data_IF_566811640361
#
_entry.id   IF_566811640361
#
_cell.length_a   1.000
_cell.length_b   1.000
_cell.length_c   1.000
_cell.angle_alpha   90.00
_cell.angle_beta   90.00
_cell.angle_gamma   90.00
#
_symmetry.space_group_name_H-M   'P 1'
#
loop_
_entity.id
_entity.type
_entity.pdbx_description
1 polymer ?
#
# COMPACT_ATOMS: atom_id res chain seq x y z
N UNK A 1 -18.22 -67.64 -19.77
CA UNK A 1 -18.27 -67.70 -21.32
C UNK A 1 -18.53 -66.27 -21.56
N UNK A 2 -17.22 -65.96 -21.99
CA UNK A 2 -16.18 -65.48 -22.88
C UNK A 2 -16.76 -65.88 -24.50
N UNK A 3 -16.57 -64.03 -25.32
CA UNK A 3 -16.21 -63.88 -26.89
C UNK A 3 -15.84 -62.42 -26.54
N UNK A 4 -14.83 -62.27 -26.60
CA UNK A 4 -13.62 -62.13 -27.60
C UNK A 4 -14.41 -61.36 -28.55
N UNK A 5 -14.16 -60.70 -29.33
CA UNK A 5 -12.41 -59.44 -29.33
C UNK A 5 -12.37 -58.64 -30.32
N UNK A 6 -11.94 -57.58 -30.39
CA UNK A 6 -10.86 -56.92 -31.46
C UNK A 6 -10.59 -55.59 -31.06
N UNK A 7 -8.70 -55.38 -30.68
CA UNK A 7 -8.57 -54.06 -30.70
C UNK A 7 -7.75 -53.50 -31.96
N UNK A 8 -7.82 -52.24 -32.19
CA UNK A 8 -7.48 -51.59 -33.24
C UNK A 8 -6.38 -50.75 -33.02
N UNK A 9 -5.21 -51.22 -32.62
CA UNK A 9 -3.99 -50.25 -32.73
C UNK A 9 -3.47 -49.81 -33.81
N UNK A 10 -3.20 -48.27 -33.74
CA UNK A 10 -2.63 -47.71 -34.52
C UNK A 10 -1.42 -47.15 -34.24
N UNK A 11 -0.19 -47.38 -35.27
CA UNK A 11 0.85 -47.66 -34.50
C UNK A 11 1.81 -45.84 -34.72
N UNK A 12 2.53 -45.75 -33.69
CA UNK A 12 3.52 -44.84 -33.35
C UNK A 12 4.64 -45.36 -34.39
N UNK A 13 5.35 -44.17 -35.20
CA UNK A 13 6.76 -44.24 -36.13
C UNK A 13 7.82 -43.96 -35.20
N UNK A 14 8.62 -44.78 -34.36
CA UNK A 14 9.88 -44.76 -33.72
C UNK A 14 10.91 -44.32 -34.49
N UNK A 15 11.78 -43.04 -34.50
CA UNK A 15 13.03 -42.87 -35.26
C UNK A 15 14.31 -43.21 -34.40
N UNK A 16 15.14 -44.22 -34.60
CA UNK A 16 16.49 -44.39 -34.12
C UNK A 16 17.40 -44.31 -34.85
N UNK A 17 18.15 -43.15 -34.80
CA UNK A 17 20.57 -43.12 -34.54
C UNK A 17 20.34 -43.40 -36.08
N UNK A 18 21.35 -41.62 -35.69
CA UNK A 18 22.95 -42.05 -36.27
C UNK A 18 23.70 -41.35 -36.09
N UNK A 19 24.45 -42.10 -35.41
CA UNK A 19 25.72 -41.44 -34.82
C UNK A 19 27.18 -41.19 -35.68
N UNK A 20 27.84 -39.93 -35.09
CA UNK A 20 28.74 -39.14 -35.84
C UNK A 20 29.27 -38.62 -35.01
N UNK A 21 31.01 -38.63 -34.85
CA UNK A 21 31.54 -38.57 -34.17
C UNK A 21 32.53 -36.83 -34.10
N UNK A 22 33.01 -36.34 -32.83
CA UNK A 22 33.78 -35.32 -33.30
C UNK A 22 34.88 -34.73 -33.89
N UNK A 23 34.84 -33.60 -33.66
CA UNK A 23 36.14 -33.23 -33.24
C UNK A 23 36.26 -31.94 -32.55
N UNK A 24 37.10 -31.66 -31.63
CA UNK A 24 37.17 -31.13 -30.77
C UNK A 24 38.33 -29.30 -31.30
N UNK A 25 37.68 -28.02 -30.42
CA UNK A 25 38.30 -26.95 -30.94
C UNK A 25 37.50 -26.28 -29.78
N UNK A 26 38.89 -26.39 -28.78
CA UNK A 26 39.82 -24.99 -28.44
C UNK A 26 38.47 -24.08 -27.37
N UNK A 27 39.01 -24.32 -25.91
CA UNK A 27 38.78 -23.09 -24.83
C UNK A 27 39.10 -21.61 -25.75
N UNK A 28 37.77 -21.08 -25.76
CA UNK A 28 38.58 -19.39 -25.82
C UNK A 28 37.83 -18.55 -24.53
N UNK A 29 38.51 -18.36 -23.83
CA UNK A 29 38.60 -17.73 -22.58
C UNK A 29 38.43 -16.19 -22.82
N UNK A 30 36.89 -15.51 -23.24
CA UNK A 30 36.54 -13.98 -23.54
C UNK A 30 37.07 -13.07 -22.07
N UNK A 31 38.62 -13.11 -21.68
CA UNK A 31 38.56 -11.86 -20.95
C UNK A 31 37.56 -10.79 -21.38
N UNK A 32 36.85 -10.13 -20.99
CA UNK A 32 35.49 -8.94 -20.99
C UNK A 32 36.09 -7.73 -19.99
N UNK A 33 37.10 -7.33 -20.88
CA UNK A 33 37.59 -5.93 -20.43
C UNK A 33 36.81 -5.25 -19.87
N UNK A 34 36.71 -4.64 -18.82
CA UNK A 34 35.95 -3.70 -17.59
C UNK A 34 35.87 -2.53 -18.37
N UNK A 35 34.78 -1.54 -18.57
CA UNK A 35 34.78 -0.35 -18.94
C UNK A 35 34.99 0.93 -17.98
N UNK A 36 36.27 0.88 -17.81
CA UNK A 36 36.73 2.15 -16.88
C UNK A 36 35.88 3.44 -17.19
N UNK A 37 35.47 3.99 -16.95
CA UNK A 37 34.91 5.85 -16.83
C UNK A 37 35.95 6.17 -16.36
N UNK A 38 36.30 7.10 -17.10
CA UNK A 38 36.92 8.23 -16.60
C UNK A 38 37.12 8.72 -15.59
N UNK A 39 38.34 8.70 -14.99
CA UNK A 39 38.85 9.94 -13.60
C UNK A 39 38.85 11.21 -14.06
N UNK A 40 38.44 12.15 -13.32
CA UNK A 40 38.46 13.64 -13.42
C UNK A 40 39.77 13.61 -12.90
N UNK A 41 40.83 14.20 -13.41
CA UNK A 41 41.82 15.21 -13.07
C UNK A 41 41.89 16.22 -12.41
N UNK A 42 42.70 15.99 -11.48
CA UNK A 42 42.91 16.91 -10.37
C UNK A 42 44.31 17.64 -10.75
N UNK A 43 43.87 19.41 -11.09
CA UNK A 43 44.73 19.96 -11.07
C UNK A 43 45.18 20.55 -10.09
N UNK A 44 46.70 20.42 -9.96
CA UNK A 44 47.33 21.28 -8.91
C UNK A 44 47.89 22.63 -9.03
N UNK A 45 47.64 23.36 -7.71
CA UNK A 45 47.79 24.74 -7.67
C UNK A 45 49.55 25.30 -8.04
N UNK A 46 48.88 26.53 -8.93
CA UNK A 46 49.77 27.56 -9.13
C UNK A 46 50.39 28.57 -8.47
N UNK A 47 52.00 28.64 -7.77
CA UNK A 47 52.20 29.75 -6.97
C UNK A 47 52.78 30.84 -7.91
N UNK A 48 52.12 32.27 -7.56
CA UNK A 48 53.49 33.18 -8.05
C UNK A 48 52.94 34.69 -7.24
N UNK A 49 53.98 35.03 -5.94
CA UNK A 49 54.25 36.24 -5.95
C UNK A 49 53.33 37.27 -5.06
N UNK A 50 53.70 37.50 -4.24
CA UNK A 50 53.44 38.89 -3.14
C UNK A 50 53.92 40.43 -4.10
N UNK A 51 53.01 41.59 -3.96
CA UNK A 51 53.10 42.70 -3.80
C UNK A 51 52.16 42.98 -2.37
N UNK A 52 52.68 44.25 -1.76
CA UNK A 52 52.65 44.87 -0.63
C UNK A 52 51.68 46.19 -0.05
N UNK A 53 50.94 46.28 0.84
CA UNK A 53 50.29 47.74 1.19
C UNK A 53 49.51 48.37 0.29
N UNK A 54 48.14 49.04 0.83
CA UNK A 54 48.17 49.97 1.93
C UNK A 54 47.01 49.79 2.74
N UNK A 55 47.24 49.76 4.44
CA UNK A 55 46.11 49.80 5.03
C UNK A 55 45.76 51.56 4.76
N UNK A 56 44.04 51.81 4.57
CA UNK A 56 43.70 52.93 5.21
C UNK A 56 42.32 52.47 6.02
N UNK A 57 42.28 52.30 7.02
CA UNK A 57 40.96 52.42 8.64
C UNK A 57 40.06 53.73 8.05
N UNK A 58 38.95 53.92 7.68
CA UNK A 58 38.09 54.91 8.29
C UNK A 58 36.86 54.14 8.59
N UNK A 59 35.84 53.88 9.64
CA UNK A 59 34.69 53.99 9.87
C UNK A 59 33.96 54.62 9.41
N UNK A 60 32.97 53.97 8.86
CA UNK A 60 31.63 54.75 8.89
C UNK A 60 30.00 53.96 9.37
N UNK A 61 29.96 53.56 10.12
CA UNK A 61 29.10 52.53 10.66
C UNK A 61 27.43 53.16 10.26
N UNK A 62 27.34 52.35 8.38
CA UNK A 62 25.84 52.36 8.28
C UNK A 62 25.12 50.74 8.59
N UNK A 63 23.86 51.21 9.54
CA UNK A 63 22.63 50.92 9.77
C UNK A 63 22.24 50.01 8.43
N UNK A 64 23.02 48.32 8.50
CA UNK A 64 22.11 47.85 7.53
C UNK A 64 21.13 47.62 7.96
N UNK A 65 19.93 48.44 7.07
CA UNK A 65 18.78 48.01 7.26
C UNK A 65 18.26 46.73 6.68
N UNK A 66 17.90 45.73 6.87
CA UNK A 66 17.27 44.73 6.30
C UNK A 66 16.14 45.02 5.83
N UNK A 67 15.95 45.18 4.66
CA UNK A 67 14.80 45.23 4.07
C UNK A 67 13.96 43.62 3.95
N UNK A 68 13.45 43.84 4.70
CA UNK A 68 12.31 42.73 4.80
C UNK A 68 11.71 42.35 3.44
N UNK A 69 12.06 41.63 2.60
CA UNK A 69 11.40 41.32 1.48
C UNK A 69 10.13 40.93 2.15
N UNK A 70 9.13 42.41 2.06
CA UNK A 70 7.52 42.04 1.79
C UNK A 70 7.38 40.65 0.67
N UNK A 71 6.86 39.34 0.74
CA UNK A 71 6.55 38.78 -0.17
C UNK A 71 5.07 38.56 -0.11
N UNK A 72 5.12 39.77 -0.93
CA UNK A 72 3.58 40.39 -1.56
C UNK A 72 4.03 40.55 -2.51
N UNK A 73 3.68 39.62 -3.78
CA UNK A 73 3.47 40.29 -4.92
C UNK A 73 4.23 39.36 -5.98
N UNK A 74 4.12 38.46 -5.87
CA UNK A 74 4.73 37.26 -7.26
C UNK A 74 3.97 36.04 -6.58
N UNK A 75 2.91 35.86 -7.67
CA UNK A 75 1.75 34.93 -7.70
C UNK A 75 2.72 33.78 -8.02
N UNK A 76 3.42 32.89 -7.10
CA UNK A 76 4.14 31.69 -7.07
C UNK A 76 2.43 30.68 -6.98
N UNK A 77 2.81 29.74 -7.84
CA UNK A 77 1.65 28.97 -8.33
C UNK A 77 1.20 28.33 -6.59
N UNK A 78 0.21 28.26 -6.19
CA UNK A 78 0.11 28.20 -4.57
C UNK A 78 0.49 26.81 -4.60
N UNK A 79 1.02 26.60 -3.23
CA UNK A 79 1.72 25.38 -3.02
C UNK A 79 0.90 24.09 -3.05
N UNK A 80 1.10 23.20 -3.68
CA UNK A 80 -0.24 21.97 -3.86
C UNK A 80 0.59 21.35 -2.59
N UNK A 81 0.71 22.05 -1.43
CA UNK A 81 0.66 21.26 0.21
C UNK A 81 -0.72 21.84 0.27
N UNK A 82 -1.97 20.89 0.13
CA UNK A 82 -2.97 20.84 1.07
C UNK A 82 -2.81 20.79 2.29
N UNK A 83 -2.00 20.75 3.10
CA UNK A 83 -1.43 20.74 4.63
C UNK A 83 -1.11 22.48 4.79
N UNK A 84 -1.51 23.32 4.42
CA UNK A 84 -1.05 24.71 4.70
C UNK A 84 -1.88 25.21 5.84
N UNK A 85 -1.75 25.63 6.83
CA UNK A 85 -2.78 25.55 7.87
C UNK A 85 -3.82 27.25 7.70
N UNK A 86 -3.51 28.16 6.88
CA UNK A 86 -3.83 29.13 6.12
C UNK A 86 -5.47 28.42 5.15
N UNK A 87 -5.63 27.03 5.07
CA UNK A 87 -6.85 26.69 4.35
C UNK A 87 -8.02 25.72 5.35
N UNK A 88 -6.52 25.88 6.71
CA UNK A 88 -7.52 24.95 7.95
C UNK A 88 -8.62 25.92 7.86
N UNK A 89 -10.00 25.57 7.79
CA UNK A 89 -11.07 26.46 8.62
C UNK A 89 -11.10 26.35 9.95
N UNK A 90 -10.85 27.59 10.30
CA UNK A 90 -11.14 28.10 11.77
C UNK A 90 -11.94 27.87 12.64
N UNK A 91 -12.90 27.44 12.65
CA UNK A 91 -14.16 26.93 13.42
C UNK A 91 -13.45 25.65 13.91
N UNK A 92 -14.49 25.22 15.44
CA UNK A 92 -13.36 24.48 15.90
C UNK A 92 -14.77 23.25 15.88
N UNK A 93 -14.24 21.94 15.02
CA UNK A 93 -14.76 20.68 14.56
C UNK A 93 -15.17 20.22 15.98
N UNK A 94 -16.60 19.73 15.58
CA UNK A 94 -17.91 19.35 15.98
C UNK A 94 -16.94 17.63 16.39
N UNK A 95 -16.77 17.43 18.21
CA UNK A 95 -16.41 16.22 18.26
C UNK A 95 -16.65 15.02 18.00
N UNK A 96 -16.32 14.10 16.94
CA UNK A 96 -17.10 13.04 16.30
C UNK A 96 -16.99 11.74 17.41
N UNK A 97 -18.02 10.66 17.88
CA UNK A 97 -17.82 9.55 18.51
C UNK A 97 -16.30 8.88 17.85
N UNK A 98 -15.25 8.75 18.33
CA UNK A 98 -14.26 7.54 18.33
C UNK A 98 -15.13 5.76 17.98
N UNK A 99 -14.07 5.54 17.15
CA UNK A 99 -14.59 3.87 16.88
C UNK A 99 -14.06 2.98 18.57
N UNK A 100 -14.69 3.43 19.59
CA UNK A 100 -14.59 2.78 20.50
C UNK A 100 -14.33 1.12 20.13
N UNK A 101 -13.56 0.60 21.66
CA UNK A 101 -13.95 -0.87 21.64
C UNK A 101 -15.32 -1.40 21.80
N UNK A 102 -16.76 -1.03 20.73
CA UNK A 102 -17.82 -1.09 20.98
C UNK A 102 -18.65 -2.61 20.53
N UNK A 103 -18.86 -3.36 21.14
CA UNK A 103 -19.05 -4.54 20.69
C UNK A 103 -20.18 -3.79 18.96
N UNK A 104 -20.23 -4.96 18.24
CA UNK A 104 -20.44 -4.90 16.81
C UNK A 104 -22.08 -4.75 16.99
N UNK A 105 -22.64 -3.73 17.36
CA UNK A 105 -24.24 -3.47 17.34
C UNK A 105 -25.21 -3.09 16.05
N UNK A 106 -26.18 -3.35 15.92
CA UNK A 106 -26.81 -3.23 14.62
C UNK A 106 -26.87 -1.63 14.57
N UNK A 107 -27.15 -0.99 15.77
CA UNK A 107 -27.73 0.27 16.28
C UNK A 107 -26.62 1.47 15.86
N UNK A 108 -25.29 0.98 15.46
CA UNK A 108 -23.64 1.52 15.07
C UNK A 108 -23.86 2.15 13.21
N UNK A 109 -25.09 1.54 12.60
CA UNK A 109 -25.54 2.04 11.43
C UNK A 109 -26.13 3.32 11.27
N UNK A 110 -25.04 3.53 9.82
CA UNK A 110 -25.08 5.23 9.60
C UNK A 110 -24.54 6.08 10.01
N UNK A 111 -23.83 5.44 11.62
CA UNK A 111 -23.26 6.37 12.66
C UNK A 111 -22.15 6.79 12.01
N UNK A 112 -21.60 8.39 11.69
CA UNK A 112 -20.61 9.07 12.09
C UNK A 112 -19.29 8.94 12.64
N UNK A 113 -18.18 8.50 12.44
CA UNK A 113 -17.07 8.19 13.18
C UNK A 113 -15.94 8.88 12.81
N UNK A 114 -15.11 9.65 14.13
CA UNK A 114 -13.93 9.84 13.43
C UNK A 114 -12.96 9.14 13.80
N UNK A 115 -12.16 8.89 13.04
CA UNK A 115 -10.66 7.97 13.25
C UNK A 115 -9.65 8.90 14.39
N UNK A 116 -8.87 7.71 14.91
CA UNK A 116 -8.25 8.14 15.92
C UNK A 116 -7.14 9.20 15.25
N UNK A 117 -6.59 10.43 15.84
CA UNK A 117 -5.96 11.39 15.33
C UNK A 117 -4.40 11.17 16.12
N UNK A 118 -4.47 10.46 17.35
CA UNK A 118 -3.43 10.24 18.21
C UNK A 118 -2.03 10.02 18.03
N UNK A 119 -0.75 10.02 18.92
CA UNK A 119 0.36 9.08 18.75
C UNK A 119 0.10 8.04 18.76
N UNK A 120 0.90 7.68 17.43
CA UNK A 120 1.15 6.05 16.88
C UNK A 120 -0.41 5.59 16.24
N UNK A 121 -1.49 6.34 16.11
CA UNK A 121 -2.34 6.24 15.25
C UNK A 121 -2.25 5.62 13.50
N UNK A 122 -3.20 4.94 13.16
CA UNK A 122 -2.94 4.32 12.08
C UNK A 122 -2.62 5.36 10.91
N UNK A 123 -3.53 6.41 10.80
CA UNK A 123 -3.68 7.35 10.32
C UNK A 123 -2.15 8.26 10.16
N UNK A 124 -1.62 8.90 11.51
CA UNK A 124 -0.54 9.20 11.87
C UNK A 124 0.64 8.23 10.98
N UNK A 125 0.49 7.34 11.42
CA UNK A 125 2.19 6.31 10.46
C UNK A 125 1.51 6.03 9.11
N UNK A 126 0.85 5.43 8.73
CA UNK A 126 0.31 5.30 6.93
C UNK A 126 -0.37 6.55 6.10
N UNK A 127 -0.62 7.29 7.05
CA UNK A 127 -1.17 8.28 6.37
C UNK A 127 -2.84 7.83 6.35
N UNK A 128 -3.55 9.01 5.51
CA UNK A 128 -5.53 8.57 5.02
C UNK A 128 -5.39 8.69 3.54
N UNK A 129 -6.14 7.43 3.00
CA UNK A 129 -6.82 7.71 1.60
C UNK A 129 -7.16 8.91 1.05
N UNK A 130 -6.64 8.74 -0.29
CA UNK A 130 -6.85 10.47 -1.06
C UNK A 130 -8.56 10.22 -0.96
N UNK A 131 -9.58 10.16 -0.70
CA UNK A 131 -11.08 10.62 -0.54
C UNK A 131 -10.77 11.14 1.07
N UNK A 132 -10.14 10.41 1.85
CA UNK A 132 -10.28 11.09 3.61
C UNK A 132 -9.12 12.50 3.78
N UNK A 133 -7.87 12.40 2.76
CA UNK A 133 -7.35 13.42 3.02
C UNK A 133 -7.95 15.08 2.46
N UNK A 134 -9.12 15.15 1.50
CA UNK A 134 -9.64 16.17 1.18
C UNK A 134 -10.48 16.82 2.36
N UNK A 135 -11.14 15.57 3.00
CA UNK A 135 -11.57 16.25 4.50
C UNK A 135 -10.71 16.83 5.81
N UNK A 136 -9.62 16.20 5.59
CA UNK A 136 -8.49 16.60 6.68
C UNK A 136 -8.27 17.90 6.32
N UNK A 137 -8.71 18.58 5.15
CA UNK A 137 -8.47 20.30 4.69
C UNK A 137 -9.28 21.10 5.30
N UNK A 138 -10.53 20.73 5.69
CA UNK A 138 -11.40 21.22 6.58
C UNK A 138 -11.83 20.84 7.60
N UNK A 139 -11.54 19.48 8.02
CA UNK A 139 -11.91 19.01 9.75
C UNK A 139 -10.43 18.37 10.24
N UNK A 140 -10.49 19.07 11.12
CA UNK A 140 -9.64 18.72 12.16
C UNK A 140 -9.46 17.21 11.94
N UNK A 141 -10.00 16.38 11.88
CA UNK A 141 -10.43 14.83 12.40
C UNK A 141 -10.37 14.38 11.28
N UNK A 142 -10.24 13.45 10.35
CA UNK A 142 -11.23 13.05 9.83
C UNK A 142 -11.94 11.58 9.75
N UNK A 143 -13.17 11.74 9.27
CA UNK A 143 -14.50 10.73 9.95
C UNK A 143 -14.74 9.75 8.78
N UNK A 144 -15.44 8.93 8.79
CA UNK A 144 -15.81 8.03 7.90
C UNK A 144 -17.49 7.60 8.60
N UNK A 145 -18.50 6.70 7.56
CA UNK A 145 -19.80 6.43 8.32
C UNK A 145 -19.38 4.77 8.21
N UNK A 146 -19.82 4.11 9.51
CA UNK A 146 -20.14 2.88 9.88
C UNK A 146 -21.20 2.39 8.79
N UNK A 147 -21.41 1.77 8.06
CA UNK A 147 -21.81 0.91 6.79
C UNK A 147 -22.26 -0.41 7.37
N UNK A 148 -23.38 -1.34 6.10
CA UNK A 148 -23.56 -2.36 6.84
C UNK A 148 -22.18 -3.31 6.02
N UNK A 149 -21.65 -3.35 5.20
CA UNK A 149 -20.36 -3.61 5.14
C UNK A 149 -19.26 -3.55 6.06
N UNK A 150 -19.05 -2.54 6.53
CA UNK A 150 -17.88 -2.69 7.39
C UNK A 150 -18.28 -3.38 9.02
N UNK A 151 -19.56 -3.49 9.33
CA UNK A 151 -20.30 -3.82 10.06
C UNK A 151 -19.89 -5.52 10.03
N UNK A 152 -20.02 -5.89 8.83
CA UNK A 152 -20.04 -7.58 7.99
C UNK A 152 -18.27 -7.72 8.42
N UNK A 153 -17.66 -6.88 7.82
CA UNK A 153 -16.31 -6.96 8.01
C UNK A 153 -15.71 -7.03 9.23
N UNK A 154 -16.42 -6.60 10.07
CA UNK A 154 -15.51 -6.65 11.62
C UNK A 154 -16.37 -7.98 12.20
N UNK A 155 -17.46 -8.56 12.23
CA UNK A 155 -17.72 -9.59 12.28
C UNK A 155 -16.65 -10.97 11.78
N UNK A 156 -16.75 -10.89 10.41
CA UNK A 156 -15.39 -11.56 9.85
C UNK A 156 -14.07 -11.57 10.78
N UNK A 157 -13.71 -10.38 11.05
CA UNK A 157 -12.47 -10.29 11.67
C UNK A 157 -12.50 -10.97 12.84
N UNK A 158 -13.47 -10.72 13.49
CA UNK A 158 -13.90 -11.65 14.65
C UNK A 158 -13.77 -13.07 14.63
N UNK A 159 -14.19 -13.47 13.94
CA UNK A 159 -14.30 -14.50 13.05
C UNK A 159 -12.52 -15.10 13.24
N UNK A 160 -11.97 -14.34 12.33
CA UNK A 160 -10.68 -14.59 11.85
C UNK A 160 -9.74 -14.70 12.95
N UNK A 161 -9.90 -14.14 14.15
CA UNK A 161 -9.37 -13.88 15.23
C UNK A 161 -8.52 -15.60 16.06
N UNK A 162 -9.59 -16.72 15.23
CA UNK A 162 -9.79 -17.47 16.27
C UNK A 162 -9.16 -18.81 15.19
N UNK A 163 -9.02 -18.41 13.97
CA UNK A 163 -8.92 -19.19 12.79
C UNK A 163 -7.39 -18.58 11.67
N UNK A 164 -6.98 -19.45 11.22
CA UNK A 164 -5.73 -19.41 10.34
C UNK A 164 -5.97 -18.43 9.05
N UNK A 165 -5.32 -17.90 8.94
CA UNK A 165 -5.34 -16.77 7.64
C UNK A 165 -5.28 -17.25 5.87
N UNK A 166 -5.25 -18.52 6.04
CA UNK A 166 -5.21 -18.90 4.76
C UNK A 166 -6.47 -19.24 3.90
N UNK A 167 -7.74 -19.33 5.35
CA UNK A 167 -8.91 -19.17 5.06
C UNK A 167 -9.57 -18.21 4.83
N UNK A 168 -8.74 -17.35 5.44
CA UNK A 168 -9.78 -15.54 6.04
C UNK A 168 -8.83 -14.63 4.92
N UNK A 169 -9.22 -15.02 3.52
CA UNK A 169 -8.80 -14.13 2.31
C UNK A 169 -9.86 -13.60 1.99
N UNK A 170 -10.16 -12.40 1.96
CA UNK A 170 -11.02 -11.18 1.48
C UNK A 170 -10.31 -10.05 0.83
N UNK A 171 -10.94 -9.69 -0.29
CA UNK A 171 -10.73 -8.98 -1.25
C UNK A 171 -11.79 -7.78 -1.66
N UNK A 172 -11.95 -6.57 -0.77
CA UNK A 172 -13.14 -5.71 -1.21
C UNK A 172 -12.77 -5.54 -2.39
N UNK A 173 -14.54 -5.64 -3.38
CA UNK A 173 -14.70 -5.43 -5.06
C UNK A 173 -15.69 -4.39 -4.67
N UNK A 174 -16.19 -3.61 -5.88
CA UNK A 174 -17.14 -2.63 -6.25
C UNK A 174 -16.28 -2.08 -6.88
N UNK A 175 -17.42 -1.00 -7.50
CA UNK A 175 -17.71 0.22 -8.22
C UNK A 175 -16.70 1.57 -7.65
N UNK A 176 -16.09 1.94 -8.41
CA UNK A 176 -14.99 3.01 -8.45
C UNK A 176 -15.95 4.55 -7.65
N UNK A 177 -15.08 4.99 -6.18
CA UNK A 177 -15.90 5.85 -5.36
C UNK A 177 -16.47 4.96 -4.38
N UNK A 178 -17.08 3.70 -3.86
CA UNK A 178 -17.84 2.77 -3.40
C UNK A 178 -17.32 3.04 -1.84
N UNK A 179 -16.53 3.68 -1.81
CA UNK A 179 -15.46 3.68 -0.29
C UNK A 179 -14.70 2.32 -0.10
N UNK A 180 -13.88 1.49 -0.71
CA UNK A 180 -13.42 0.16 -0.55
C UNK A 180 -12.20 0.75 0.80
N UNK A 181 -11.07 1.39 0.03
CA UNK A 181 -10.06 2.63 0.82
C UNK A 181 -10.98 2.28 2.13
N UNK A 182 -12.09 2.99 2.27
CA UNK A 182 -12.45 3.24 3.62
C UNK A 182 -12.70 2.56 4.40
N UNK A 183 -13.35 2.02 4.00
CA UNK A 183 -14.07 0.34 4.74
C UNK A 183 -12.65 -0.60 5.26
N UNK A 184 -11.29 -0.48 4.56
CA UNK A 184 -10.41 -1.71 4.46
C UNK A 184 -10.06 -0.32 5.79
N UNK A 185 -9.66 0.45 5.86
CA UNK A 185 -9.01 1.54 6.82
C UNK A 185 -9.69 1.34 8.13
N UNK A 186 -11.22 1.68 7.79
CA UNK A 186 -12.20 1.29 9.25
C UNK A 186 -11.80 -0.50 9.60
N UNK A 187 -11.75 -1.30 9.13
CA UNK A 187 -11.37 -2.72 9.25
C UNK A 187 -10.21 -2.46 10.09
N UNK A 188 -8.86 -1.85 9.69
CA UNK A 188 -7.58 -1.92 10.18
C UNK A 188 -7.63 -1.01 11.29
N UNK A 189 -8.24 0.00 11.82
CA UNK A 189 -8.44 0.78 12.98
C UNK A 189 -9.41 -0.11 14.19
N UNK A 190 -10.37 -0.88 13.60
CA UNK A 190 -10.87 -1.82 14.40
C UNK A 190 -9.92 -2.81 14.70
N UNK A 191 -9.25 -3.59 14.23
CA UNK A 191 -8.21 -5.28 14.70
C UNK A 191 -7.30 -4.33 15.34
N UNK A 192 -6.75 -3.07 15.08
CA UNK A 192 -5.48 -2.31 15.78
C UNK A 192 -6.28 -2.28 17.19
N UNK A 193 -7.44 -1.76 17.03
CA UNK A 193 -8.30 -1.38 18.99
C UNK A 193 -8.32 -3.12 19.58
N UNK A 194 -8.42 -3.77 18.92
CA UNK A 194 -8.82 -4.78 19.55
C UNK A 194 -6.79 -5.31 19.74
N UNK A 195 -6.60 -4.75 19.21
CA UNK A 195 -4.89 -5.50 19.71
C UNK A 195 -4.22 -6.55 18.79
N UNK A 196 -4.88 -6.46 17.61
CA UNK A 196 -4.15 -7.22 16.53
C UNK A 196 -2.67 -6.90 16.42
N UNK A 197 -1.71 -7.37 15.77
CA UNK A 197 -0.56 -7.31 14.70
C UNK A 197 -1.15 -6.42 13.46
N UNK A 198 -1.06 -4.67 12.92
CA UNK A 198 -1.65 -4.74 11.87
C UNK A 198 -0.39 -4.59 10.91
N UNK A 199 -0.56 -4.86 9.49
CA UNK A 199 0.28 -4.31 8.52
C UNK A 199 -0.66 -4.01 7.77
N UNK A 200 -0.77 -2.73 7.07
CA UNK A 200 -1.44 -2.08 6.71
C UNK A 200 -0.46 -1.35 5.74
N UNK A 201 -1.37 -1.32 3.89
CA UNK A 201 -0.56 -0.89 2.79
C UNK A 201 -1.45 0.35 2.60
N UNK A 202 -1.30 1.68 2.88
CA UNK A 202 -2.51 2.67 2.29
C UNK A 202 -2.49 2.66 0.51
N UNK A 203 -1.24 2.21 -0.28
CA UNK A 203 -1.13 1.92 -1.75
C UNK A 203 -0.26 0.84 -2.25
N UNK A 204 -0.62 -0.02 -2.69
CA UNK A 204 0.56 -1.26 -3.49
C UNK A 204 1.11 -0.61 -4.67
N UNK A 205 0.65 0.61 -5.32
CA UNK A 205 1.06 1.46 -6.71
C UNK A 205 2.47 1.65 -6.29
N UNK A 206 2.46 2.36 -5.05
CA UNK A 206 3.78 3.26 -5.31
C UNK A 206 5.04 1.78 -4.71
N UNK A 207 4.95 0.42 -5.05
CA UNK A 207 5.76 -0.43 -4.29
C UNK A 207 6.21 -0.96 -6.10
N UNK A 208 5.26 -0.53 -7.26
CA UNK A 208 5.46 -0.83 -8.59
C UNK A 208 5.96 0.26 -9.23
N UNK A 209 5.74 0.98 -8.93
CA UNK A 209 5.68 2.59 -9.72
C UNK A 209 7.42 3.45 -9.93
N UNK A 210 8.29 2.55 -9.54
CA UNK A 210 9.36 2.32 -10.14
C UNK A 210 10.48 3.73 -9.14
N UNK A 211 9.12 4.10 -8.24
CA UNK A 211 10.00 5.11 -7.24
C UNK A 211 11.00 5.12 -5.89
N UNK A 212 11.31 3.64 -6.03
CA UNK A 212 11.80 2.98 -4.89
C UNK A 212 13.37 2.65 -5.56
N UNK A 213 14.42 2.67 -5.09
CA UNK A 213 15.45 1.70 -5.24
C UNK A 213 15.56 0.49 -5.19
N UNK A 214 15.99 -0.41 -6.26
CA UNK A 214 16.39 -1.71 -6.44
C UNK A 214 17.42 -2.08 -6.76
N UNK A 215 17.72 -3.83 -6.52
CA UNK A 215 19.28 -4.17 -6.98
C UNK A 215 19.01 -5.70 -6.97
N UNK A 216 19.18 -6.43 -8.14
CA UNK A 216 19.34 -7.74 -8.07
C UNK A 216 20.14 -8.30 -7.39
N UNK A 217 19.22 -9.63 -6.59
CA UNK A 217 19.71 -10.50 -5.64
C UNK A 217 19.84 -11.78 -6.21
N UNK A 218 20.96 -12.62 -6.68
CA UNK A 218 20.84 -13.84 -7.31
C UNK A 218 20.81 -15.03 -6.58
N UNK A 219 20.97 -14.60 -4.74
CA UNK A 219 20.67 -16.14 -3.84
C UNK A 219 19.04 -16.34 -4.18
N UNK A 220 17.79 -15.01 -4.30
CA UNK A 220 16.86 -14.78 -4.33
C UNK A 220 16.00 -15.26 -5.52
N UNK A 221 16.90 -14.69 -6.42
CA UNK A 221 16.53 -14.96 -7.84
C UNK A 221 15.39 -13.48 -8.22
N UNK A 222 15.23 -12.66 -7.18
CA UNK A 222 14.17 -11.47 -7.07
C UNK A 222 15.22 -10.08 -6.98
N UNK A 223 14.28 -8.81 -6.93
CA UNK A 223 14.73 -7.81 -7.26
C UNK A 223 14.43 -7.13 -5.97
N UNK A 224 15.79 -6.99 -4.78
CA UNK A 224 15.28 -6.49 -3.62
C UNK A 224 14.90 -5.02 -3.58
N UNK A 225 14.29 -4.77 -2.96
CA UNK A 225 13.99 -3.23 -2.42
C UNK A 225 14.39 -2.59 -0.68
N UNK A 226 15.05 -2.07 -0.87
CA UNK A 226 15.77 -2.22 0.71
C UNK A 226 14.99 -0.90 1.29
N UNK A 227 14.90 0.31 0.36
CA UNK A 227 14.70 1.44 0.67
C UNK A 227 13.49 1.14 1.04
N UNK A 228 12.41 0.57 0.11
CA UNK A 228 11.22 0.11 0.61
C UNK A 228 10.79 -0.47 1.70
N UNK A 229 11.53 -1.71 1.83
CA UNK A 229 11.56 -2.41 3.06
C UNK A 229 11.54 -2.03 4.63
N UNK A 230 12.45 -0.88 4.29
CA UNK A 230 12.93 0.05 5.52
C UNK A 230 12.01 0.70 5.91
N UNK A 231 11.54 1.20 5.18
CA UNK A 231 10.09 2.16 5.60
C UNK A 231 9.20 1.52 6.13
N UNK A 232 8.87 0.14 5.75
CA UNK A 232 7.71 -0.50 6.29
C UNK A 232 7.74 -1.34 7.30
N UNK A 233 9.06 -1.23 7.71
CA UNK A 233 9.64 -1.53 9.14
C UNK A 233 9.91 -0.54 10.23
N UNK A 234 10.08 0.70 9.66
CA UNK A 234 9.66 2.13 10.44
C UNK A 234 8.44 2.46 10.64
N UNK A 235 7.64 2.03 9.96
CA UNK A 235 5.89 2.54 9.86
C UNK A 235 5.17 0.90 10.63
N UNK A 236 5.77 -0.36 10.56
CA UNK A 236 5.49 -1.44 11.39
C UNK A 236 5.73 -0.79 13.12
N UNK A 237 7.46 -0.60 12.96
CA UNK A 237 7.67 -0.55 14.42
C UNK A 237 7.03 0.35 15.02
N UNK A 238 6.26 1.36 14.59
CA UNK A 238 5.68 2.64 15.43
C UNK A 238 4.29 2.42 15.57
N UNK A 239 3.90 1.85 14.74
CA UNK A 239 2.68 1.61 15.06
C UNK A 239 1.91 0.56 16.05
N UNK A 240 3.35 -0.51 15.39
CA UNK A 240 2.50 -1.87 16.55
C UNK A 240 3.64 -1.88 17.65
N UNK A 241 4.18 -1.34 18.32
CA UNK A 241 5.14 -0.86 19.21
C UNK A 241 4.50 -1.63 20.32
N UNK A 242 3.11 -1.71 20.95
CA UNK A 242 2.94 -2.34 22.19
C UNK A 242 2.80 -3.85 21.71
N UNK A 243 2.65 -4.32 20.81
CA UNK A 243 2.84 -6.16 20.28
C UNK A 243 3.87 -6.17 20.09
N UNK A 244 4.98 -5.49 19.31
CA UNK A 244 6.15 -6.15 18.93
C UNK A 244 7.16 -5.82 20.39
N UNK A 245 6.66 -4.96 21.57
CA UNK A 245 7.26 -5.61 22.73
C UNK A 245 6.90 -6.56 23.32
N UNK A 246 5.77 -7.08 23.57
CA UNK A 246 5.28 -8.44 23.65
C UNK A 246 5.66 -9.55 23.24
N UNK A 247 6.12 -9.95 21.96
CA UNK A 247 6.52 -10.70 21.18
C UNK A 247 8.11 -11.36 21.24
N UNK A 248 8.33 -12.35 21.19
CA UNK A 248 9.69 -12.62 21.23
C UNK A 248 9.80 -13.67 20.08
N UNK A 249 11.43 -13.34 19.57
CA UNK A 249 12.62 -14.27 18.65
C UNK A 249 12.56 -15.93 19.17
N UNK A 250 11.30 -16.65 18.45
CA UNK A 250 11.73 -18.10 18.29
C UNK A 250 13.06 -18.92 18.15
N UNK A 251 14.08 -18.01 17.30
CA UNK A 251 15.31 -18.61 16.56
C UNK A 251 16.00 -17.56 16.83
N UNK A 252 17.94 -17.89 17.04
CA UNK A 252 18.54 -16.95 16.36
C UNK A 252 19.10 -16.74 14.75
N UNK A 253 18.33 -15.54 14.86
CA UNK A 253 19.00 -14.40 13.79
C UNK A 253 20.20 -14.24 13.04
N UNK A 254 20.98 -14.99 12.16
CA UNK A 254 22.42 -14.05 12.09
C UNK A 254 22.06 -13.23 11.05
N UNK A 255 21.89 -12.03 11.33
CA UNK A 255 22.57 -10.98 10.43
C UNK A 255 23.85 -10.83 9.84
N UNK A 256 23.75 -9.95 8.75
CA UNK A 256 25.61 -9.86 8.06
C UNK A 256 26.26 -9.32 9.25
N UNK A 257 25.86 -8.61 10.32
CA UNK A 257 26.54 -7.58 11.30
C UNK A 257 26.17 -7.82 12.77
N UNK A 258 25.30 -8.75 12.76
CA UNK A 258 25.10 -8.61 14.44
C UNK A 258 23.74 -9.91 15.09
N UNK A 259 23.99 -10.24 15.57
CA UNK A 259 23.57 -11.75 15.80
C UNK A 259 22.49 -11.83 16.78
N UNK A 260 20.65 -11.60 16.81
CA UNK A 260 19.85 -11.54 17.08
C UNK A 260 19.56 -13.10 18.61
N UNK A 261 20.22 -12.78 19.12
CA UNK A 261 20.12 -14.56 20.43
C UNK A 261 18.20 -15.01 20.13
N UNK A 262 18.17 -15.67 20.47
CA UNK A 262 17.03 -16.28 20.59
C UNK A 262 16.09 -15.82 21.77
N UNK A 263 14.55 -15.49 22.10
CA UNK A 263 14.57 -14.59 23.21
C UNK A 263 14.55 -13.34 22.92
N UNK A 264 15.17 -12.85 22.25
CA UNK A 264 15.35 -11.40 22.09
C UNK A 264 13.91 -10.80 21.74
N UNK A 265 13.34 -9.07 22.12
CA UNK A 265 12.27 -8.82 21.90
C UNK A 265 12.07 -8.72 20.52
N UNK A 266 10.63 -8.42 19.72
CA UNK A 266 10.75 -8.57 18.47
C UNK A 266 10.94 -7.18 17.16
N UNK A 267 10.93 -6.38 18.42
CA UNK A 267 10.87 -4.84 18.32
C UNK A 267 12.61 -5.00 18.19
N UNK A 268 13.46 -5.43 18.76
CA UNK A 268 15.01 -5.12 18.61
C UNK A 268 15.38 -5.52 17.28
N UNK A 269 14.84 -6.80 16.32
CA UNK A 269 14.98 -6.86 15.54
C UNK A 269 14.37 -6.35 14.12
N UNK A 270 13.62 -5.74 14.48
CA UNK A 270 12.43 -4.50 13.51
C UNK A 270 13.50 -3.41 13.31
N UNK A 271 13.67 -3.18 14.93
CA UNK A 271 14.64 -1.54 14.96
C UNK A 271 16.05 -2.14 14.02
N UNK A 272 16.83 -2.80 14.27
CA UNK A 272 18.22 -3.85 13.07
C UNK A 272 17.52 -3.59 11.95
N UNK A 273 16.74 -3.54 11.59
CA UNK A 273 16.28 -3.84 10.02
C UNK A 273 16.15 -1.88 9.69
N UNK A 274 15.66 -1.73 10.72
CA UNK A 274 15.52 0.07 10.14
C UNK A 274 16.62 0.64 10.00
N UNK A 275 17.69 0.77 11.14
CA UNK A 275 19.26 0.89 11.18
C UNK A 275 20.51 0.10 9.98
N UNK A 276 19.72 -0.78 9.58
CA UNK A 276 20.88 -1.42 8.35
C UNK A 276 19.49 -1.91 7.02
N UNK A 277 19.87 -0.77 6.17
CA UNK A 277 18.83 -0.67 4.43
C UNK A 277 19.10 -1.71 4.15
N UNK A 278 20.63 -2.50 3.95
CA UNK A 278 20.86 -3.69 3.24
C UNK A 278 20.03 -4.91 3.48
N UNK A 279 19.90 -4.93 5.18
CA UNK A 279 19.31 -6.06 5.53
C UNK A 279 17.96 -6.25 5.84
N UNK A 280 17.40 -5.06 5.89
CA UNK A 280 15.82 -4.42 5.53
C UNK A 280 15.35 -5.16 5.12
N UNK A 281 15.08 -6.07 3.82
CA UNK A 281 14.39 -7.03 3.06
C UNK A 281 14.43 -8.39 3.99
N UNK A 282 15.31 -8.81 4.39
CA UNK A 282 15.50 -10.15 4.71
C UNK A 282 15.11 -9.88 6.08
N UNK A 283 15.27 -9.42 6.86
CA UNK A 283 14.71 -9.28 8.22
C UNK A 283 12.79 -8.51 8.00
N UNK A 284 12.37 -7.51 7.34
CA UNK A 284 11.10 -7.94 6.90
C UNK A 284 10.36 -9.31 6.61
N UNK A 285 11.55 -10.37 5.73
CA UNK A 285 10.80 -11.80 5.52
C UNK A 285 10.78 -11.95 6.97
N UNK A 286 12.13 -12.45 7.82
CA UNK A 286 11.78 -13.06 8.55
C UNK A 286 10.90 -12.88 9.79
N UNK A 287 10.64 -11.30 10.43
CA UNK A 287 9.78 -11.06 11.20
C UNK A 287 8.25 -11.07 10.37
N UNK A 288 7.97 -11.78 9.54
CA UNK A 288 6.76 -11.82 9.13
C UNK A 288 6.49 -13.03 9.07
N UNK A 289 7.52 -13.94 9.26
CA UNK A 289 7.91 -15.22 9.48
C UNK A 289 7.75 -15.69 10.64
N UNK A 290 8.44 -14.93 11.81
CA UNK A 290 8.27 -15.25 13.38
C UNK A 290 6.75 -14.62 13.62
N UNK A 291 6.10 -13.96 12.78
CA UNK A 291 4.43 -13.39 12.87
C UNK A 291 3.47 -14.48 12.25
N UNK A 292 3.99 -15.16 11.67
CA UNK A 292 2.97 -16.28 11.14
C UNK A 292 3.26 -17.49 11.88
N UNK A 293 4.17 -17.66 12.42
CA UNK A 293 4.33 -18.96 13.24
C UNK A 293 3.91 -18.90 14.96
N UNK A 294 3.81 -17.32 15.15
CA UNK A 294 2.85 -17.45 16.19
C UNK A 294 1.94 -17.39 16.57
N UNK A 295 0.90 -17.82 17.87
CA UNK A 295 -0.47 -17.60 18.01
C UNK A 295 -1.16 -16.98 19.03
N UNK A 296 0.12 -16.18 19.99
CA UNK A 296 -0.46 -15.47 20.68
C UNK A 296 -1.91 -13.99 20.20
N UNK A 297 -0.66 -13.65 19.16
CA UNK A 297 -1.94 -12.29 18.45
C UNK A 297 -1.84 -12.38 17.06
N UNK A 298 -3.16 -12.24 16.70
CA UNK A 298 -3.50 -12.32 15.35
C UNK A 298 -3.28 -11.26 14.38
N UNK A 299 -2.80 -11.58 13.44
CA UNK A 299 -1.98 -10.84 12.38
C UNK A 299 -3.39 -10.78 11.23
N UNK A 300 -3.30 -9.32 11.12
CA UNK A 300 -3.63 -8.32 9.35
C UNK A 300 -3.30 -7.96 8.69
N UNK A 301 -2.75 -8.61 7.65
CA UNK A 301 -2.19 -7.95 6.11
C UNK A 301 -3.46 -7.37 5.37
N UNK A 302 -3.33 -5.57 5.56
CA UNK A 302 -4.42 -5.24 5.11
C UNK A 302 -3.87 -4.67 3.62
N UNK A 303 -3.71 -4.58 2.49
CA UNK A 303 -3.29 -3.91 1.18
C UNK A 303 -4.04 -3.35 0.38
N UNK A 304 -4.49 -1.70 0.10
CA UNK A 304 -4.94 -1.11 -0.33
C UNK A 304 -4.22 -1.22 -1.88
N UNK A 305 -4.95 -0.43 -2.81
CA UNK A 305 -4.86 -0.96 -4.31
C UNK A 305 -4.53 -2.61 -5.23
N UNK A 306 -5.05 -3.40 -4.03
CA UNK A 306 -4.34 -4.79 -4.38
C UNK A 306 -3.88 -5.35 -5.80
N UNK A 307 -4.78 -4.92 -6.56
CA UNK A 307 -4.66 -5.15 -7.98
C UNK A 307 -2.98 -4.85 -8.74
N UNK A 308 -2.69 -3.71 -8.44
CA UNK A 308 -1.34 -2.67 -8.78
C UNK A 308 0.11 -4.38 -8.46
N UNK A 309 -0.28 -5.28 -7.52
CA UNK A 309 0.88 -6.34 -7.73
C UNK A 309 0.65 -8.05 -7.98
N UNK A 310 -1.07 -7.46 -9.21
CA UNK A 310 -0.86 -8.82 -9.80
C UNK A 310 -0.38 -8.38 -11.52
N UNK A 311 0.49 -7.54 -11.42
CA UNK A 311 0.56 -7.03 -13.02
C UNK A 311 2.13 -6.82 -12.90
N UNK A 312 2.06 -5.94 -14.48
CA UNK A 312 3.41 -5.51 -14.78
C UNK A 312 3.98 -4.22 -13.81
N UNK A 313 5.19 -4.43 -13.43
CA UNK A 313 5.93 -3.07 -12.96
C UNK A 313 6.44 -1.81 -14.16
N UNK A 314 6.67 -0.72 -13.74
CA UNK A 314 7.53 0.18 -13.73
C UNK A 314 8.83 0.08 -14.36
N UNK A 315 9.32 -0.50 -13.26
CA UNK A 315 10.56 -1.34 -13.00
C UNK A 315 11.28 -1.66 -14.42
N UNK A 316 12.19 -0.96 -14.49
CA UNK A 316 13.03 -2.10 -15.59
C UNK A 316 14.45 -2.73 -15.80
N UNK A 317 14.64 -3.71 -16.21
CA UNK A 317 15.87 -4.63 -16.14
C UNK A 317 17.21 -3.92 -17.13
N UNK A 318 18.03 -4.66 -16.74
CA UNK A 318 19.43 -4.00 -17.72
C UNK A 318 19.33 -3.96 -19.37
N UNK A 319 18.00 -5.16 -19.83
CA UNK A 319 17.89 -5.36 -21.18
C UNK A 319 16.55 -4.09 -21.40
N UNK A 320 16.00 -3.12 -20.46
CA UNK A 320 15.11 -2.25 -20.47
C UNK A 320 13.68 -2.82 -21.26
N UNK A 321 13.64 -4.62 -20.39
CA UNK A 321 12.33 -4.78 -20.26
C UNK A 321 12.06 -4.22 -18.74
N UNK A 322 10.01 -4.39 -19.29
CA UNK A 322 9.69 -4.19 -17.65
C UNK A 322 9.57 -5.53 -16.63
N UNK A 323 9.37 -5.24 -15.08
CA UNK A 323 9.72 -6.70 -14.59
C UNK A 323 8.39 -6.60 -14.39
N UNK A 324 8.07 -7.84 -14.30
CA UNK A 324 6.89 -8.47 -13.26
C UNK A 324 6.98 -7.61 -12.18
N UNK A 325 5.59 -8.01 -10.96
CA UNK A 325 5.53 -7.72 -10.07
C UNK A 325 5.78 -8.73 -9.48
N UNK A 326 5.80 -9.53 -9.51
CA UNK A 326 6.12 -10.80 -8.95
C UNK A 326 7.66 -11.33 -8.84
N UNK A 327 8.58 -10.73 -9.38
CA UNK A 327 9.81 -10.55 -9.16
C UNK A 327 10.74 -10.04 -8.40
N UNK A 328 10.04 -8.71 -8.35
CA UNK A 328 9.78 -7.75 -6.68
C UNK A 328 10.01 -8.54 -5.94
N UNK A 329 11.14 -8.29 -4.75
CA UNK A 329 11.03 -8.78 -3.30
C UNK A 329 9.71 -8.50 -2.68
N UNK A 330 9.29 -7.53 -2.57
CA UNK A 330 8.11 -6.91 -1.45
C UNK A 330 6.82 -7.07 -2.07
N UNK A 331 6.23 -7.27 -2.72
CA UNK A 331 5.03 -7.51 -3.67
C UNK A 331 5.06 -8.38 -3.88
N UNK A 332 6.24 -9.61 -4.26
CA UNK A 332 6.32 -11.36 -4.16
C UNK A 332 5.62 -12.03 -2.58
N UNK A 333 6.35 -11.02 -1.26
CA UNK A 333 6.12 -11.51 -0.30
C UNK A 333 4.53 -11.33 0.33
N UNK A 334 4.29 -10.52 -0.52
CA UNK A 334 2.73 -9.77 -0.26
C UNK A 334 1.98 -10.94 -0.79
N UNK A 335 1.85 -11.32 -2.32
CA UNK A 335 1.59 -12.65 -2.69
C UNK A 335 1.68 -13.92 -2.64
N UNK A 336 2.65 -14.20 -1.88
CA UNK A 336 2.57 -15.20 -1.15
C UNK A 336 1.71 -15.46 -0.04
N UNK A 337 1.50 -14.55 1.07
CA UNK A 337 0.92 -14.48 1.65
C UNK A 337 -1.01 -14.65 1.40
N UNK A 338 -1.07 -13.31 0.14
CA UNK A 338 -2.16 -13.42 -0.26
C UNK A 338 -2.93 -14.69 -1.33
N UNK A 339 -1.81 -15.78 -1.95
CA UNK A 339 -2.43 -17.01 -2.46
C UNK A 339 -2.23 -17.98 -1.04
N UNK A 340 -2.06 -17.65 0.04
CA UNK A 340 -2.49 -19.00 1.00
C UNK A 340 -0.96 -19.63 1.03
N UNK A 341 0.03 -19.39 0.14
CA UNK A 341 1.64 -20.52 0.17
C UNK A 341 2.48 -19.85 1.54
N UNK A 342 2.02 -18.63 2.49
CA UNK A 342 2.21 -18.48 3.30
C UNK A 342 1.03 -17.80 4.26
N UNK A 343 1.04 -18.64 5.15
CA UNK A 343 -0.53 -18.20 6.26
C UNK A 343 0.02 -18.18 7.76
N UNK A 344 -0.97 -16.87 8.17
CA UNK A 344 -0.90 -16.87 9.95
C UNK A 344 -1.24 -17.91 10.62
N UNK A 345 -0.93 -18.39 11.60
CA UNK A 345 -1.34 -19.16 12.32
C UNK A 345 -2.98 -18.55 13.04
N UNK A 346 -3.29 -17.34 13.14
CA UNK A 346 -4.14 -16.89 13.57
C UNK A 346 -4.06 -15.30 12.79
N UNK A 347 -5.14 -14.82 12.43
CA UNK A 347 -5.95 -13.40 11.47
C UNK A 347 -6.49 -13.58 10.21
N UNK A 348 -5.76 -12.55 9.13
CA UNK A 348 -6.80 -12.55 8.23
C UNK A 348 -5.70 -11.54 7.36
N UNK A 349 -6.16 -11.75 5.82
CA UNK A 349 -5.66 -11.04 4.85
C UNK A 349 -7.10 -9.96 4.10
N UNK A 350 -6.62 -8.97 4.17
CA UNK A 350 -7.71 -8.02 3.64
C UNK A 350 -7.22 -6.94 2.38
N UNK A 351 -7.37 -7.15 1.24
CA UNK A 351 -7.34 -6.75 0.25
C UNK A 351 -8.24 -5.55 -0.17
N UNK A 352 -7.91 -4.68 -0.93
CA UNK A 352 -9.16 -3.93 -1.48
C UNK A 352 -8.66 -2.98 -2.93
N UNK A 353 -9.75 -3.86 -4.04
CA UNK A 353 -9.46 -3.14 -5.31
C UNK A 353 -9.51 -2.02 -5.42
N UNK A 354 -9.44 -1.52 -6.34
CA UNK A 354 -9.28 0.05 -6.69
C UNK A 354 -9.25 0.15 -8.41
N UNK A 355 -10.15 1.07 -9.01
CA UNK A 355 -10.27 1.51 -10.60
C UNK A 355 -9.78 2.84 -10.69
N UNK A 356 -9.07 3.33 -9.94
CA UNK A 356 -8.86 4.62 -9.81
C UNK A 356 -7.17 5.37 -10.39
N UNK A 357 -6.27 4.04 -10.75
CA UNK A 357 -5.12 4.26 -11.75
C UNK A 357 -5.83 4.06 -12.99
N UNK A 358 -5.53 4.02 -14.22
CA UNK A 358 -5.40 3.23 -15.50
C UNK A 358 -4.41 2.57 -15.82
N UNK A 359 -3.31 2.93 -15.17
CA UNK A 359 -2.43 2.87 -14.98
C UNK A 359 -1.99 0.94 -14.82
N UNK A 360 -2.42 0.48 -13.58
CA UNK A 360 -3.12 -0.78 -13.24
C UNK A 360 -4.20 -1.62 -13.39
N UNK A 361 -4.76 -1.30 -14.01
CA UNK A 361 -6.01 -2.08 -14.63
C UNK A 361 -6.28 -3.74 -13.41
N UNK A 362 -7.55 -3.86 -13.23
CA UNK A 362 -7.81 -5.03 -12.21
C UNK A 362 -7.06 -6.46 -13.50
N UNK A 363 -6.63 -6.95 -13.28
CA UNK A 363 -6.11 -8.15 -13.95
C UNK A 363 -6.81 -8.94 -14.13
N UNK A 364 -7.13 -10.21 -15.38
CA UNK A 364 -8.10 -10.79 -15.33
C UNK A 364 -7.41 -11.96 -14.92
N UNK A 365 -6.45 -12.29 -14.40
CA UNK A 365 -6.23 -13.74 -13.24
C UNK A 365 -7.16 -13.17 -12.33
N UNK A 366 -6.59 -12.00 -11.59
CA UNK A 366 -7.37 -11.59 -10.35
C UNK A 366 -9.07 -11.66 -10.59
N UNK A 367 -9.32 -11.33 -11.78
CA UNK A 367 -10.89 -11.51 -11.66
C UNK A 367 -11.45 -12.82 -11.14
N UNK A 368 -10.74 -13.63 -12.48
CA UNK A 368 -11.10 -14.73 -12.58
C UNK A 368 -10.72 -16.25 -11.49
N UNK A 369 -9.97 -15.63 -10.51
CA UNK A 369 -9.71 -15.95 -8.96
C UNK A 369 -10.80 -14.87 -7.86
N UNK A 370 -11.21 -14.17 -8.11
CA UNK A 370 -12.73 -13.54 -7.47
C UNK A 370 -13.69 -13.91 -8.38
N UNK A 371 -13.71 -15.03 -9.20
CA UNK A 371 -15.15 -15.13 -10.10
C UNK A 371 -15.80 -14.09 -10.48
N UNK A 372 -15.45 -12.99 -10.90
CA UNK A 372 -15.92 -11.82 -11.44
C UNK A 372 -15.41 -11.67 -12.82
N UNK A 373 -16.57 -11.18 -13.90
CA UNK A 373 -16.45 -10.80 -15.26
C UNK A 373 -15.64 -9.88 -15.27
N UNK A 374 -15.18 -9.27 -16.32
CA UNK A 374 -14.39 -7.97 -16.49
C UNK A 374 -15.35 -7.12 -16.96
N UNK A 375 -15.03 -5.78 -16.96
CA UNK A 375 -16.50 -4.73 -16.94
C UNK A 375 -16.17 -4.32 -17.97
N UNK A 376 -15.19 -4.69 -18.99
CA UNK A 376 -14.78 -4.33 -20.14
C UNK A 376 -14.82 -5.99 -20.63
N UNK A 377 -15.26 -6.28 -21.76
CA UNK A 377 -15.03 -7.72 -22.68
C UNK A 377 -13.89 -7.85 -22.70
N UNK A 378 -12.26 -8.56 -22.44
CA UNK A 378 -11.05 -9.23 -22.78
C UNK A 378 -12.10 -9.71 -23.72
N UNK A 379 -10.35 -9.74 -25.12
CA UNK A 379 -10.48 -11.12 -26.05
C UNK A 379 -10.58 -12.37 -25.18
N UNK A 380 -10.96 -12.94 -26.00
CA UNK A 380 -11.03 -14.86 -25.19
C UNK A 380 -9.89 -15.27 -24.86
N UNK A 381 -8.98 -14.98 -26.22
CA UNK A 381 -7.67 -15.28 -25.87
C UNK A 381 -6.28 -14.40 -25.68
N UNK A 382 -6.69 -13.40 -24.36
CA UNK A 382 -6.04 -12.29 -24.06
C UNK A 382 -4.98 -13.56 -23.41
N UNK A 383 -3.69 -13.00 -23.22
CA UNK A 383 -2.72 -14.10 -22.73
C UNK A 383 -2.95 -14.25 -21.22
N UNK A 384 -2.75 -15.03 -20.64
CA UNK A 384 -3.08 -15.19 -19.08
C UNK A 384 -1.75 -15.81 -18.58
N UNK A 385 -0.94 -15.12 -17.64
CA UNK A 385 -0.06 -15.11 -16.91
C UNK A 385 -0.82 -16.55 -15.56
N UNK A 386 0.05 -17.62 -15.86
CA UNK A 386 -0.11 -19.25 -14.89
C UNK A 386 0.59 -18.73 -13.27
N UNK A 387 1.01 -18.04 -13.34
CA UNK A 387 1.99 -17.86 -11.92
C UNK A 387 0.89 -17.07 -11.41
N UNK A 388 0.15 -15.66 -11.65
CA UNK A 388 -0.63 -14.88 -11.13
C UNK A 388 -2.14 -15.52 -11.19
N UNK A 389 -2.71 -16.81 -11.90
CA UNK A 389 -3.71 -17.02 -12.03
C UNK A 389 -3.43 -18.19 -10.62
N UNK A 390 -2.42 -18.67 -10.18
CA UNK A 390 -2.06 -19.59 -9.28
C UNK A 390 -2.13 -18.55 -7.77
N UNK A 391 -1.27 -17.50 -7.73
CA UNK A 391 -1.53 -16.63 -6.78
C UNK A 391 -3.01 -16.00 -6.32
N UNK A 392 -3.74 -15.81 -7.00
CA UNK A 392 -4.87 -15.39 -7.53
C UNK A 392 -6.08 -16.75 -6.07
N UNK A 393 -5.92 -17.70 -6.21
CA UNK A 393 -7.08 -18.95 -6.05
C UNK A 393 -6.89 -18.74 -4.54
N UNK A 394 -8.48 -19.19 -4.42
CA UNK A 394 -9.10 -19.01 -2.97
C UNK A 394 -9.35 -17.63 -2.14
N UNK A 395 -9.17 -16.48 -2.85
CA UNK A 395 -9.78 -15.05 -2.70
C UNK A 395 -11.08 -15.28 -2.72
N UNK A 396 -11.94 -14.79 -1.39
CA UNK A 396 -12.87 -14.41 -1.10
C UNK A 396 -13.26 -13.01 -1.65
N UNK A 397 -14.22 -13.01 -2.50
CA UNK A 397 -14.75 -10.89 -2.74
C UNK A 397 -15.83 -10.87 -2.52
N UNK A 398 -15.43 -9.45 -1.19
CA UNK A 398 -16.32 -9.04 -0.39
C UNK A 398 -16.91 -7.54 -1.16
N UNK A 399 -18.08 -7.76 -1.35
CA UNK A 399 -19.08 -6.60 -2.39
C UNK A 399 -19.33 -5.41 -1.37
N UNK A 400 -18.81 -4.26 -1.67
CA UNK A 400 -18.92 -3.39 -1.48
C UNK A 400 -20.00 -2.61 -2.02
N UNK A 401 -21.31 -1.99 -1.64
CA UNK A 401 -22.28 -1.63 -2.05
C UNK A 401 -21.67 -0.02 -2.22
N UNK A 402 -22.07 -0.01 -3.79
CA UNK A 402 -21.86 1.07 -4.66
C UNK A 402 -22.67 2.54 -4.30
N UNK A 403 -23.85 2.42 -3.42
CA UNK A 403 -24.98 3.27 -3.09
C UNK A 403 -24.91 3.49 -1.48
N UNK A 404 -24.89 4.78 -1.23
CA UNK A 404 -24.94 5.02 0.04
C UNK A 404 -26.85 4.95 0.36
N UNK A 405 -26.95 4.30 1.71
CA UNK A 405 -28.73 4.20 1.69
C UNK A 405 -28.52 5.86 2.06
N UNK A 406 -30.09 6.24 2.56
CA UNK A 406 -30.92 7.39 2.77
C UNK A 406 -30.24 8.43 3.98
N UNK A 407 -30.33 7.05 4.85
CA UNK A 407 -29.73 7.01 6.40
C UNK A 407 -28.09 7.73 6.62
N UNK A 408 -27.52 6.79 5.54
CA UNK A 408 -26.06 6.99 5.81
C UNK A 408 -25.65 8.34 4.95
N UNK A 409 -26.44 8.82 3.87
CA UNK A 409 -26.16 9.78 3.24
C UNK A 409 -26.72 11.45 3.76
N UNK A 410 -27.68 11.29 4.87
CA UNK A 410 -28.29 12.20 5.84
C UNK A 410 -27.01 12.22 6.71
N UNK A 411 -27.16 11.53 7.11
CA UNK A 411 -25.65 11.23 8.18
C UNK A 411 -24.08 11.88 8.28
N UNK A 412 -23.86 11.48 6.61
CA UNK A 412 -23.06 12.58 5.85
C UNK A 412 -22.92 14.14 5.67
N UNK A 413 -24.41 14.44 5.48
CA UNK A 413 -24.32 15.94 5.14
C UNK A 413 -24.63 16.61 6.48
N UNK A 414 -25.48 15.94 7.71
CA UNK A 414 -25.49 16.70 8.74
C UNK A 414 -23.53 16.88 9.59
N UNK A 415 -22.50 15.98 9.06
CA UNK A 415 -21.68 16.44 9.63
C UNK A 415 -20.74 17.41 9.16
N UNK A 416 -21.18 17.17 7.99
CA UNK A 416 -20.75 18.49 7.01
C UNK A 416 -20.48 19.56 7.55
N UNK A 417 -22.34 19.64 7.54
CA UNK A 417 -23.09 21.12 7.39
C UNK A 417 -22.88 21.56 9.59
N UNK A 418 -22.21 21.28 10.07
CA UNK A 418 -22.22 20.78 11.18
C UNK A 418 -21.00 21.85 11.22
N UNK A 419 -19.68 21.13 10.67
CA UNK A 419 -18.18 21.50 10.33
C UNK A 419 -18.32 22.90 9.55
N UNK A 420 -19.80 23.12 8.92
CA UNK A 420 -19.51 24.46 8.28
C UNK A 420 -18.71 24.18 6.60
N UNK A 421 -18.90 22.94 6.30
CA UNK A 421 -18.23 22.39 4.99
C UNK A 421 -19.25 23.51 3.99
N UNK A 422 -20.52 23.07 4.10
CA UNK A 422 -21.27 23.32 3.11
C UNK A 422 -21.50 24.77 2.82
N UNK A 423 -21.71 25.16 1.35
CA UNK A 423 -21.88 26.35 0.99
C UNK A 423 -23.63 26.67 1.08
N UNK A 424 -24.44 25.78 0.76
CA UNK A 424 -25.93 25.72 1.13
C UNK A 424 -26.70 25.04 2.41
N UNK A 425 -27.26 25.90 2.75
CA UNK A 425 -27.95 24.95 4.13
C UNK A 425 -28.81 24.06 3.84
N UNK A 426 -29.01 23.32 5.01
CA UNK A 426 -29.33 21.72 5.43
C UNK A 426 -30.61 21.88 4.53
N UNK A 427 -31.15 21.45 3.32
CA UNK A 427 -32.49 20.98 2.76
C UNK A 427 -32.43 19.95 2.04
N UNK A 428 -33.69 19.04 2.75
CA UNK A 428 -33.81 17.63 1.98
C UNK A 428 -33.81 18.04 0.70
N UNK A 429 -34.46 18.98 -0.33
CA UNK A 429 -34.64 18.88 -1.29
C UNK A 429 -33.38 18.86 -2.28
N UNK A 430 -32.40 19.52 -1.36
CA UNK A 430 -30.92 19.50 -2.02
C UNK A 430 -30.58 18.48 -1.61
N UNK A 431 -30.50 17.69 -0.64
CA UNK A 431 -30.19 16.18 -0.14
C UNK A 431 -30.35 15.31 -1.72
N UNK A 432 -31.99 15.10 -1.59
CA UNK A 432 -32.11 14.66 -2.51
C UNK A 432 -32.04 14.71 -3.82
N UNK A 433 -31.85 15.92 -4.50
CA UNK A 433 -31.44 16.10 -5.84
C UNK A 433 -30.07 15.54 -5.88
N UNK A 434 -29.44 15.80 -4.51
CA UNK A 434 -27.17 15.26 -4.82
C UNK A 434 -27.45 14.09 -4.63
N UNK A 435 -28.28 13.42 -3.51
CA UNK A 435 -27.91 11.83 -3.83
C UNK A 435 -28.93 11.44 -5.14
N UNK A 436 -29.60 11.80 -5.85
CA UNK A 436 -30.24 11.15 -7.01
C UNK A 436 -28.77 11.40 -8.44
N UNK A 437 -28.66 12.57 -8.09
CA UNK A 437 -27.39 13.08 -9.59
C UNK A 437 -26.34 12.65 -9.19
N UNK A 438 -26.13 12.20 -7.78
CA UNK A 438 -24.86 10.95 -8.10
C UNK A 438 -24.88 9.54 -8.40
N UNK A 439 -26.42 9.35 -8.21
CA UNK A 439 -26.56 7.97 -8.41
C UNK A 439 -26.35 7.51 -6.96
N UNK A 440 -26.70 8.00 -5.80
CA UNK A 440 -25.93 7.39 -4.45
C UNK A 440 -24.22 7.17 -4.19
N UNK A 441 -23.73 7.16 -5.20
CA UNK A 441 -22.17 6.94 -5.00
C UNK A 441 -21.67 7.98 -4.16
N UNK A 442 -20.90 7.22 -2.89
CA UNK A 442 -19.97 8.03 -1.91
C UNK A 442 -18.83 9.55 -2.51
N UNK A 443 -18.25 9.11 -3.58
CA UNK A 443 -17.13 10.16 -3.67
C UNK A 443 -17.82 11.25 -4.78
N UNK A 444 -18.62 10.57 -5.67
CA UNK A 444 -19.70 11.66 -6.08
C UNK A 444 -20.80 12.32 -5.23
N UNK A 445 -20.99 12.21 -4.41
CA UNK A 445 -21.60 12.28 -3.48
C UNK A 445 -21.07 13.59 -3.12
N UNK A 446 -19.84 13.35 -2.60
CA UNK A 446 -19.14 14.06 -1.75
C UNK A 446 -18.74 15.20 -2.75
N UNK A 447 -18.38 14.82 -3.55
CA UNK A 447 -17.99 15.82 -4.63
C UNK A 447 -18.99 17.06 -4.73
N UNK A 448 -20.22 16.52 -5.11
CA UNK A 448 -21.78 17.33 -5.60
C UNK A 448 -21.56 17.96 -4.51
N UNK A 449 -21.40 17.71 -3.23
CA UNK A 449 -21.93 18.63 -2.37
C UNK A 449 -20.87 19.68 -2.13
N UNK A 450 -19.73 19.67 -2.17
CA UNK A 450 -18.50 20.79 -1.93
C UNK A 450 -18.55 21.57 -3.48
N UNK A 451 -19.45 21.21 -4.58
CA UNK A 451 -18.78 22.00 -5.58
C UNK A 451 -20.33 22.52 -6.05
N UNK A 452 -21.17 22.47 -5.04
CA UNK A 452 -22.70 22.97 -5.14
C UNK A 452 -22.59 24.64 -5.08
N UNK A 453 -22.22 25.13 -6.17
CA UNK A 453 -22.41 27.02 -6.30
C UNK A 453 -24.33 26.82 -5.88
N UNK A 454 -24.23 27.87 -5.01
CA UNK A 454 -25.78 28.55 -4.68
C UNK A 454 -26.17 29.24 -6.12
N UNK A 455 -27.01 28.57 -7.00
CA UNK A 455 -27.57 29.30 -7.57
C UNK A 455 -28.83 30.53 -7.10
N UNK A 456 -28.19 31.81 -6.96
CA UNK A 456 -29.09 32.91 -6.36
C UNK A 456 -30.40 33.07 -7.13
#
# INVERSE_FOLDING_TARGET
>A
MASTSRALRVCRPRLTVGSTSLPASSVIVLSRRGIASTASVLAAPANSSTMARTKQSSGFGSKKKQHSIRSGGSMAPMPLSENSSSFRNQNPSTALPQLTNVEINPSLRARPVAFDSGKGSLQETFGVPRSLREDRIHMDQAFSIIRDISLSSFKQMDAASQSESRQNRYVLTGEKGSGKSVTLLQTAEYCARHGWAVFYVPRAIDWVNSTTTFQYDAKSGTFIQSALARELLSNFAKFNANVLSALKTPKEIVLDRTTIAAGAKLAELVDAGVMDPNSSMNILRETLEILAKQQDVPVLLAVDDIQAIFGQSRYRDPDFNYIQALHLSVPRLVLEYVSGQKSFGRGAIFGALSSSSREFPVPLELLDGLGRTPQRAGAPWAERHSEYSEYAKGLVPVEVPSRLTVQEGAALMEVWAQNGVLHSDLNDSIFLAKLTETGGNPREFRRGMRTTLVTW
#
